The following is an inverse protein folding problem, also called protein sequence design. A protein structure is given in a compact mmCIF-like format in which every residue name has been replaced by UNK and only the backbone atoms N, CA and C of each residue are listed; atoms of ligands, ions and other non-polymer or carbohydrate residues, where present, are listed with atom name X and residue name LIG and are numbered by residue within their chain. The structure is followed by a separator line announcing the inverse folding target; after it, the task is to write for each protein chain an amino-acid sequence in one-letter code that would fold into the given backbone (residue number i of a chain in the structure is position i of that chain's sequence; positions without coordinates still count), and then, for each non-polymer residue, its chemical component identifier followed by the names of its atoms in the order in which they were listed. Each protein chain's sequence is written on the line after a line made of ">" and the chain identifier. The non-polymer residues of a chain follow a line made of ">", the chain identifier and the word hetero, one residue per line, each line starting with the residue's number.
data_IF_510762306903
#
_entry.id   IF_510762306903
#
_cell.length_a   1.000
_cell.length_b   1.000
_cell.length_c   1.000
_cell.angle_alpha   90.00
_cell.angle_beta   90.00
_cell.angle_gamma   90.00
#
_symmetry.space_group_name_H-M   'P 1'
#
loop_
_entity.id
_entity.type
_entity.pdbx_description
1 polymer ?
#
# COMPACT_ATOMS: atom_id res chain seq x y z
N UNK A 1 44.14 -69.30 17.61
CA UNK A 1 44.01 -68.61 18.80
C UNK A 1 45.22 -68.96 19.44
N UNK A 2 46.36 -68.26 18.86
CA UNK A 2 47.73 -67.72 19.55
C UNK A 2 48.16 -66.24 19.26
N UNK A 3 47.28 -65.79 19.06
CA UNK A 3 47.65 -63.93 18.99
C UNK A 3 47.34 -63.33 20.17
N UNK A 4 46.12 -63.89 21.20
CA UNK A 4 45.83 -63.43 22.19
C UNK A 4 46.77 -63.76 23.56
N UNK A 5 47.81 -64.36 23.43
CA UNK A 5 48.70 -64.40 24.71
C UNK A 5 50.34 -63.62 24.51
N UNK A 6 49.90 -63.07 23.01
CA UNK A 6 51.29 -62.49 23.16
C UNK A 6 50.86 -60.91 23.56
N UNK A 7 51.85 -60.21 25.03
CA UNK A 7 51.73 -59.53 25.28
C UNK A 7 52.03 -58.01 24.48
N UNK A 8 52.50 -57.80 23.28
CA UNK A 8 53.03 -57.26 22.69
C UNK A 8 51.77 -56.34 21.61
N UNK A 9 51.12 -57.66 21.25
CA UNK A 9 49.19 -57.79 20.58
C UNK A 9 48.07 -57.31 21.47
N UNK A 10 48.48 -57.44 22.74
CA UNK A 10 47.47 -56.74 23.94
C UNK A 10 47.88 -55.33 23.91
N UNK A 11 49.19 -55.22 23.97
CA UNK A 11 49.43 -53.77 24.31
C UNK A 11 48.94 -53.03 23.28
N UNK A 12 48.98 -53.51 21.83
CA UNK A 12 48.57 -52.82 20.66
C UNK A 12 47.71 -52.23 20.56
N UNK A 13 46.34 -53.11 21.15
CA UNK A 13 45.11 -53.40 20.93
C UNK A 13 44.47 -52.29 22.06
N UNK A 14 45.19 -52.27 23.30
CA UNK A 14 44.71 -51.46 23.98
C UNK A 14 44.98 -49.56 23.83
N UNK A 15 45.54 -49.76 22.88
CA UNK A 15 46.60 -47.99 22.67
C UNK A 15 45.83 -47.51 21.25
N UNK A 16 44.81 -48.66 20.57
CA UNK A 16 43.83 -49.01 19.74
C UNK A 16 43.10 -48.42 20.31
N UNK A 17 42.42 -48.76 21.29
CA UNK A 17 40.80 -48.82 21.78
C UNK A 17 40.90 -47.44 22.37
N UNK A 18 42.23 -46.63 23.12
CA UNK A 18 42.24 -45.29 23.98
C UNK A 18 42.74 -44.25 22.68
N UNK A 19 43.06 -44.39 21.28
CA UNK A 19 42.52 -43.98 20.33
C UNK A 19 41.26 -43.68 19.79
N UNK A 20 40.88 -44.52 19.96
CA UNK A 20 39.14 -44.97 19.04
C UNK A 20 38.81 -44.05 20.27
N UNK A 21 38.54 -44.26 21.42
CA UNK A 21 37.68 -43.69 22.53
C UNK A 21 37.89 -42.27 22.42
N UNK A 22 39.09 -41.53 22.38
CA UNK A 22 39.69 -40.24 22.29
C UNK A 22 38.81 -39.39 20.56
N UNK A 23 39.11 -40.07 19.76
CA UNK A 23 38.18 -39.98 18.57
C UNK A 23 37.35 -39.54 18.74
N UNK A 24 36.57 -40.29 19.08
CA UNK A 24 34.87 -40.32 19.59
C UNK A 24 34.47 -39.60 20.35
N UNK A 25 35.47 -39.11 21.44
CA UNK A 25 35.50 -38.01 22.39
C UNK A 25 35.36 -36.51 21.31
N UNK A 26 35.84 -36.55 20.53
CA UNK A 26 36.45 -35.20 19.79
C UNK A 26 35.21 -35.22 18.72
N UNK A 27 34.49 -36.11 18.19
CA UNK A 27 33.37 -36.02 17.47
C UNK A 27 32.31 -35.70 18.56
N UNK A 28 32.10 -36.00 19.13
CA UNK A 28 31.01 -35.63 21.06
C UNK A 28 30.86 -34.01 20.77
N UNK A 29 32.08 -33.39 21.19
CA UNK A 29 32.21 -32.04 21.42
C UNK A 29 31.75 -31.16 20.15
N UNK A 30 30.49 -31.83 19.77
CA UNK A 30 29.95 -30.26 18.83
C UNK A 30 29.40 -29.41 19.96
N UNK A 31 29.89 -28.22 19.97
CA UNK A 31 29.89 -27.62 20.67
C UNK A 31 28.35 -26.83 19.51
N UNK A 32 27.53 -27.35 20.28
CA UNK A 32 26.17 -26.59 19.82
C UNK A 32 25.58 -25.37 20.26
N UNK A 33 26.20 -24.05 20.53
CA UNK A 33 25.69 -23.10 21.05
C UNK A 33 24.58 -22.55 21.01
N UNK A 34 23.79 -22.82 21.03
CA UNK A 34 22.05 -22.66 20.57
C UNK A 34 22.19 -21.62 21.52
N UNK A 35 22.10 -20.24 20.27
CA UNK A 35 20.97 -18.67 20.61
C UNK A 35 21.82 -17.92 22.00
N UNK A 36 23.28 -17.31 21.52
CA UNK A 36 23.61 -16.70 22.55
C UNK A 36 22.56 -15.26 22.11
N UNK A 37 21.94 -15.05 23.62
CA UNK A 37 20.90 -13.91 23.91
C UNK A 37 20.33 -12.90 22.50
N UNK A 38 19.32 -13.35 21.67
CA UNK A 38 18.72 -12.78 20.90
C UNK A 38 17.29 -12.50 21.51
N UNK A 39 16.81 -10.66 21.57
CA UNK A 39 15.48 -10.81 21.91
C UNK A 39 15.08 -9.86 20.82
N UNK A 40 13.78 -10.60 20.58
CA UNK A 40 13.20 -10.09 18.75
C UNK A 40 11.75 -9.75 19.53
N UNK A 41 12.17 -8.39 19.34
CA UNK A 41 10.17 -7.98 19.89
C UNK A 41 9.74 -7.47 18.08
N UNK A 42 8.61 -7.86 18.04
CA UNK A 42 7.43 -7.61 17.17
C UNK A 42 6.32 -6.26 17.49
N UNK A 43 6.00 -5.58 16.87
CA UNK A 43 4.78 -4.51 17.37
C UNK A 43 3.91 -4.53 16.47
N UNK A 44 2.62 -4.82 16.53
CA UNK A 44 1.91 -3.99 14.84
C UNK A 44 1.17 -2.80 16.04
N UNK A 45 1.55 -1.75 14.90
CA UNK A 45 0.48 -0.26 15.46
C UNK A 45 -0.57 0.13 14.43
N UNK A 46 -1.78 -0.21 15.39
CA UNK A 46 -3.01 -0.12 14.01
C UNK A 46 -3.48 1.45 14.63
N UNK A 47 -4.43 2.17 14.23
CA UNK A 47 -4.83 3.59 14.79
C UNK A 47 -5.88 3.37 13.97
N UNK A 48 -7.10 3.50 14.18
CA UNK A 48 -8.24 3.84 13.86
C UNK A 48 -8.85 5.71 14.15
N UNK A 49 -8.69 5.94 13.31
CA UNK A 49 -9.13 7.57 13.30
C UNK A 49 -10.53 8.56 12.36
N UNK A 50 -11.18 8.62 13.24
CA UNK A 50 -12.45 9.56 12.54
C UNK A 50 -11.90 10.37 10.99
N UNK A 51 -12.14 10.43 10.03
CA UNK A 51 -11.83 11.55 8.88
C UNK A 51 -12.56 12.65 9.49
N UNK A 52 -12.26 13.86 9.32
CA UNK A 52 -11.93 15.10 9.69
C UNK A 52 -12.23 16.62 9.02
N UNK A 53 -12.27 15.72 7.52
CA UNK A 53 -12.14 16.22 6.13
C UNK A 53 -13.12 15.86 5.13
N UNK A 54 -13.89 16.33 4.57
CA UNK A 54 -14.90 16.01 3.35
C UNK A 54 -14.52 16.99 2.43
N UNK A 55 -14.23 16.29 1.20
CA UNK A 55 -14.87 17.15 -0.21
C UNK A 55 -15.90 17.22 -1.52
N UNK A 56 -16.41 18.19 -1.74
CA UNK A 56 -17.84 17.94 -2.34
C UNK A 56 -17.50 18.56 -3.78
N UNK A 57 -17.75 18.49 -5.03
CA UNK A 57 -17.48 18.67 -6.31
C UNK A 57 -19.06 18.83 -7.33
N UNK A 58 -19.31 20.52 -6.97
CA UNK A 58 -20.26 20.94 -7.62
C UNK A 58 -20.38 21.38 -9.31
N UNK A 59 -21.14 21.00 -9.85
CA UNK A 59 -20.74 21.60 -11.00
C UNK A 59 -22.78 22.42 -11.89
N UNK A 60 -22.40 23.53 -12.38
CA UNK A 60 -23.37 24.26 -12.89
C UNK A 60 -23.09 24.03 -14.75
N UNK A 61 -24.28 23.26 -14.80
CA UNK A 61 -24.76 23.17 -16.56
C UNK A 61 -25.27 24.18 -17.22
N UNK A 62 -25.13 24.83 -18.15
CA UNK A 62 -26.29 25.79 -18.84
C UNK A 62 -26.08 25.45 -20.40
N UNK A 63 -26.96 25.66 -20.88
CA UNK A 63 -27.50 25.88 -22.46
C UNK A 63 -27.69 26.68 -22.90
N UNK A 64 -27.62 27.29 -24.04
CA UNK A 64 -27.76 28.30 -24.60
C UNK A 64 -27.44 28.27 -26.23
N UNK A 65 -28.32 28.84 -27.39
CA UNK A 65 -27.72 29.28 -28.20
C UNK A 65 -26.67 30.10 -28.50
N UNK A 66 -27.10 30.90 -28.03
CA UNK A 66 -25.67 31.59 -28.00
C UNK A 66 -24.52 31.27 -26.50
N UNK A 67 -23.16 31.40 -27.27
CA UNK A 67 -22.47 30.80 -26.24
C UNK A 67 -22.60 31.94 -25.18
N UNK A 68 -22.32 33.57 -25.23
CA UNK A 68 -21.91 34.53 -24.89
C UNK A 68 -22.97 34.42 -23.74
N UNK A 69 -24.02 34.42 -24.10
CA UNK A 69 -25.93 34.10 -23.24
C UNK A 69 -25.18 32.89 -22.31
N UNK A 70 -24.97 31.55 -22.75
CA UNK A 70 -24.52 30.62 -21.88
C UNK A 70 -23.90 31.12 -20.43
N UNK A 71 -22.94 31.23 -20.90
CA UNK A 71 -21.46 31.80 -20.04
C UNK A 71 -22.25 32.59 -18.89
N UNK A 72 -22.70 33.69 -19.46
CA UNK A 72 -23.07 34.73 -18.74
C UNK A 72 -24.12 34.14 -17.11
N UNK A 73 -25.06 33.24 -18.02
CA UNK A 73 -26.18 32.61 -17.16
C UNK A 73 -24.96 31.66 -16.54
N UNK A 74 -24.39 31.01 -16.26
CA UNK A 74 -23.34 30.16 -16.03
C UNK A 74 -22.55 30.68 -14.89
N UNK A 75 -22.18 31.74 -15.38
CA UNK A 75 -20.97 32.59 -14.36
C UNK A 75 -22.41 33.03 -13.20
N UNK A 76 -23.45 33.54 -13.30
CA UNK A 76 -24.22 34.31 -12.17
C UNK A 76 -25.32 32.92 -11.61
N UNK A 77 -25.27 31.74 -12.00
CA UNK A 77 -25.53 30.82 -10.90
C UNK A 77 -24.63 30.18 -10.39
N UNK A 78 -23.19 29.99 -10.92
CA UNK A 78 -22.81 29.66 -10.01
C UNK A 78 -21.59 30.53 -8.72
N UNK A 79 -22.19 32.17 -8.98
CA UNK A 79 -21.61 32.95 -8.28
C UNK A 79 -23.02 32.76 -6.87
N UNK A 80 -24.38 32.77 -7.12
CA UNK A 80 -25.44 32.09 -6.46
C UNK A 80 -25.06 30.89 -5.32
N UNK A 81 -24.84 30.16 -6.26
CA UNK A 81 -24.47 28.63 -5.15
C UNK A 81 -22.51 28.90 -4.17
N UNK A 82 -22.23 29.86 -5.22
CA UNK A 82 -20.99 29.99 -4.07
C UNK A 82 -21.21 30.80 -2.87
N UNK A 83 -22.40 31.75 -2.97
CA UNK A 83 -22.46 32.67 -1.80
C UNK A 83 -23.70 31.88 -0.52
N UNK A 84 -24.34 31.21 -1.68
CA UNK A 84 -25.23 30.20 -0.61
C UNK A 84 -24.29 29.15 0.48
N UNK A 85 -23.28 28.94 -0.82
CA UNK A 85 -22.05 28.12 0.41
C UNK A 85 -21.57 28.69 1.35
N UNK A 86 -21.28 30.20 0.86
CA UNK A 86 -20.68 30.88 2.07
C UNK A 86 -21.43 31.42 3.24
N UNK A 87 -22.36 31.52 2.75
CA UNK A 87 -23.38 31.55 4.09
C UNK A 87 -24.10 30.50 4.98
N UNK A 88 -23.88 29.44 4.36
CA UNK A 88 -23.90 27.78 5.75
C UNK A 88 -22.33 28.31 6.13
N UNK A 89 -22.03 28.84 6.01
CA UNK A 89 -20.21 28.50 7.01
C UNK A 89 -18.90 28.09 6.69
N UNK A 90 -18.84 27.88 5.13
CA UNK A 90 -17.50 27.57 4.62
C UNK A 90 -16.65 28.73 3.93
N UNK A 91 -16.04 28.94 4.50
CA UNK A 91 -14.44 29.78 3.67
C UNK A 91 -14.78 29.91 2.78
N UNK A 92 -14.13 31.05 2.55
CA UNK A 92 -14.16 31.26 0.79
C UNK A 92 -12.52 30.98 0.63
N UNK A 93 -11.15 30.27 1.16
CA UNK A 93 -10.24 29.93 1.36
C UNK A 93 -10.21 28.17 0.95
N UNK A 94 -11.43 27.80 1.17
CA UNK A 94 -11.79 26.34 1.25
C UNK A 94 -12.95 26.10 -0.29
N UNK A 95 -13.38 26.78 -1.00
CA UNK A 95 -13.77 27.17 -2.88
C UNK A 95 -12.82 27.30 -3.57
N UNK A 96 -12.84 26.16 -4.63
CA UNK A 96 -11.91 25.92 -5.69
C UNK A 96 -12.87 25.81 -6.67
N UNK A 97 -12.50 26.71 -7.77
CA UNK A 97 -13.17 26.27 -9.22
C UNK A 97 -12.08 25.38 -9.72
N UNK A 98 -12.49 24.04 -10.05
CA UNK A 98 -11.50 22.77 -10.61
C UNK A 98 -11.61 23.04 -11.88
N UNK A 99 -12.29 23.37 -12.96
CA UNK A 99 -12.52 23.83 -14.10
C UNK A 99 -13.30 24.08 -14.95
N UNK A 100 -13.46 25.29 -15.83
CA UNK A 100 -14.73 25.72 -17.21
C UNK A 100 -14.52 25.02 -18.09
N UNK A 101 -15.79 24.23 -18.69
CA UNK A 101 -15.63 23.55 -20.03
C UNK A 101 -16.70 24.47 -20.96
N UNK A 102 -16.73 24.99 -22.29
CA UNK A 102 -17.87 25.42 -22.63
C UNK A 102 -17.59 24.24 -24.13
N UNK A 103 -18.62 22.87 -25.11
CA UNK A 103 -18.81 22.46 -25.69
C UNK A 103 -20.22 22.55 -26.65
N UNK A 104 -19.96 22.49 -28.13
CA UNK A 104 -21.12 22.33 -28.67
C UNK A 104 -21.66 21.28 -28.46
N UNK A 105 -23.40 21.83 -28.62
CA UNK A 105 -24.48 20.79 -28.16
C UNK A 105 -24.65 19.79 -29.50
N UNK A 106 -24.77 18.86 -29.39
CA UNK A 106 -25.43 17.85 -30.39
C UNK A 106 -26.49 17.30 -30.34
N UNK A 107 -27.79 17.46 -30.99
CA UNK A 107 -28.58 16.20 -31.11
C UNK A 107 -28.59 15.01 -32.19
N UNK A 108 -28.93 13.99 -32.11
CA UNK A 108 -29.08 13.30 -32.88
C UNK A 108 -30.56 13.00 -33.43
N UNK A 109 -30.29 13.08 -34.80
CA UNK A 109 -31.76 13.04 -35.13
C UNK A 109 -31.90 11.56 -36.07
N UNK A 110 -33.16 10.93 -35.22
CA UNK A 110 -33.15 9.75 -35.30
C UNK A 110 -33.85 9.22 -36.84
N UNK A 111 -34.81 10.74 -37.49
CA UNK A 111 -35.49 10.30 -38.65
C UNK A 111 -34.53 10.18 -39.60
N UNK A 112 -33.26 11.33 -39.57
CA UNK A 112 -32.50 11.24 -40.70
C UNK A 112 -30.77 10.53 -40.50
N UNK A 113 -30.62 9.73 -39.64
CA UNK A 113 -29.51 9.25 -39.04
C UNK A 113 -28.59 10.95 -39.22
N UNK A 114 -28.54 11.70 -38.67
CA UNK A 114 -27.46 12.41 -38.40
C UNK A 114 -27.54 13.24 -37.20
N UNK A 115 -26.39 13.88 -37.38
CA UNK A 115 -25.81 14.71 -35.94
C UNK A 115 -26.41 15.93 -36.35
N UNK A 116 -27.11 17.08 -35.81
CA UNK A 116 -27.43 18.56 -35.76
C UNK A 116 -27.03 19.01 -34.69
N UNK A 117 -26.43 20.43 -34.52
CA UNK A 117 -26.30 21.45 -33.21
C UNK A 117 -27.75 22.12 -33.14
N UNK A 118 -27.95 21.40 -31.77
CA UNK A 118 -28.79 21.72 -31.29
C UNK A 118 -28.97 23.18 -31.31
#
# INVERSE_FOLDING_TARGET
>A
MQILENKFFQFLSIVLMIVVIAFVAVLINEKTGANENLISVSGLGEVYVTPDVGFVTISVKTENKNVSVASEENHNKMNDVIEYIKSEGVESKDIKTTGYKINPRYEWNNDTGKRILA
#
